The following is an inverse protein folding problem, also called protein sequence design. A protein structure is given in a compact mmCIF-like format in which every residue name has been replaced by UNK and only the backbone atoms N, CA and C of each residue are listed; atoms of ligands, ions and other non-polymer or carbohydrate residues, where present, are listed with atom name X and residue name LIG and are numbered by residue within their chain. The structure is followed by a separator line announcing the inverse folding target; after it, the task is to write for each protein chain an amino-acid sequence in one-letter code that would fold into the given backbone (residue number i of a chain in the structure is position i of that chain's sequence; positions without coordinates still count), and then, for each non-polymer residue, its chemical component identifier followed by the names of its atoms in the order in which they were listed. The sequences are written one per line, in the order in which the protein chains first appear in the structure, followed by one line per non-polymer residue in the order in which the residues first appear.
data_IF_117569594456
#
_entry.id   IF_117569594456
#
_cell.length_a   1.000
_cell.length_b   1.000
_cell.length_c   1.000
_cell.angle_alpha   90.00
_cell.angle_beta   90.00
_cell.angle_gamma   90.00
#
_symmetry.space_group_name_H-M   'P 1'
#
loop_
_entity.id
_entity.type
_entity.pdbx_description
1 polymer ?
#
# COMPACT_ATOMS: atom_id res chain seq x y z
N UNK A 1 8.51 -21.70 -6.51
CA UNK A 1 8.80 -22.96 -5.30
C UNK A 1 7.52 -23.51 -4.77
N UNK A 2 7.43 -24.39 -4.40
CA UNK A 2 6.55 -25.10 -3.74
C UNK A 2 6.21 -24.53 -2.31
N UNK A 3 5.40 -24.11 -1.26
CA UNK A 3 5.94 -23.71 0.03
C UNK A 3 5.59 -25.26 0.69
N UNK A 4 6.20 -25.76 1.71
CA UNK A 4 6.15 -26.97 2.41
C UNK A 4 4.67 -26.61 2.92
N UNK A 5 4.04 -27.90 2.95
CA UNK A 5 2.52 -28.22 4.02
C UNK A 5 2.88 -27.89 5.45
N UNK A 6 3.77 -27.70 5.92
CA UNK A 6 4.49 -27.42 7.29
C UNK A 6 4.55 -25.78 7.39
N UNK A 7 4.28 -24.89 6.47
CA UNK A 7 4.27 -23.62 6.58
C UNK A 7 5.58 -22.87 5.87
N UNK A 8 5.55 -21.43 5.98
CA UNK A 8 6.80 -20.47 5.10
C UNK A 8 7.59 -19.65 6.47
N UNK A 9 9.08 -20.19 6.20
CA UNK A 9 9.96 -19.22 7.35
C UNK A 9 10.34 -17.77 6.86
N UNK A 10 11.12 -17.53 8.18
CA UNK A 10 11.50 -16.13 7.61
C UNK A 10 12.88 -15.70 6.66
N UNK A 11 13.40 -16.56 6.73
CA UNK A 11 14.44 -17.08 5.66
C UNK A 11 14.38 -17.33 4.31
N UNK A 12 12.69 -18.13 3.99
CA UNK A 12 12.19 -18.12 2.61
C UNK A 12 11.92 -17.39 1.75
N UNK A 13 11.38 -16.03 2.97
CA UNK A 13 10.95 -14.39 2.62
C UNK A 13 11.81 -13.73 2.08
N UNK A 14 12.60 -13.58 3.39
CA UNK A 14 14.26 -13.16 2.60
C UNK A 14 15.13 -13.64 1.45
N UNK A 15 14.88 -14.48 0.61
CA UNK A 15 15.01 -14.94 -0.73
C UNK A 15 14.59 -14.06 -1.71
N UNK A 16 13.22 -13.59 -1.65
CA UNK A 16 12.29 -12.63 -2.44
C UNK A 16 13.39 -11.06 -2.08
N UNK A 17 14.29 -10.81 -1.99
CA UNK A 17 15.58 -9.91 -1.85
C UNK A 17 17.19 -10.42 -1.95
N UNK A 18 17.13 -11.16 -2.56
CA UNK A 18 18.06 -11.27 -2.93
C UNK A 18 19.53 -10.26 -3.44
N UNK A 19 20.75 -10.50 -2.75
CA UNK A 19 21.65 -9.17 -2.79
C UNK A 19 21.98 -8.66 -4.04
N UNK A 20 22.05 -9.90 -5.18
CA UNK A 20 22.64 -9.31 -6.53
C UNK A 20 21.25 -8.60 -6.90
N UNK A 21 19.53 -8.33 -6.68
CA UNK A 21 19.07 -7.48 -7.20
C UNK A 21 19.52 -5.98 -6.89
N UNK A 22 19.71 -6.10 -5.35
CA UNK A 22 20.16 -4.88 -4.69
C UNK A 22 20.94 -4.05 -5.02
N UNK A 23 22.71 -4.87 -5.56
CA UNK A 23 23.33 -4.67 -6.49
C UNK A 23 23.49 -4.20 -7.84
N UNK A 24 22.56 -4.91 -8.62
CA UNK A 24 22.51 -4.07 -9.90
C UNK A 24 21.12 -3.24 -9.86
N UNK A 25 20.42 -3.30 -9.04
CA UNK A 25 19.51 -1.81 -8.55
C UNK A 25 20.64 -0.43 -8.32
N UNK A 26 21.81 -0.92 -7.45
CA UNK A 26 22.43 0.23 -7.10
C UNK A 26 23.34 0.67 -8.24
N UNK A 27 23.52 -0.06 -9.50
CA UNK A 27 24.80 0.11 -10.28
C UNK A 27 23.69 1.00 -11.05
N UNK A 28 22.81 0.42 -11.64
CA UNK A 28 21.72 1.56 -12.46
C UNK A 28 21.28 2.30 -12.02
N UNK A 29 20.59 2.68 -11.00
CA UNK A 29 20.40 4.00 -10.28
C UNK A 29 21.28 4.90 -9.87
N UNK A 30 22.58 4.65 -9.67
CA UNK A 30 23.82 4.99 -9.38
C UNK A 30 23.48 5.57 -7.85
N UNK A 31 22.63 4.70 -6.94
CA UNK A 31 22.49 5.06 -5.92
C UNK A 31 23.78 5.75 -4.75
N UNK A 32 24.36 4.83 -5.42
CA UNK A 32 26.16 4.64 -4.51
C UNK A 32 27.27 5.47 -4.93
N UNK A 33 26.98 6.43 -5.91
CA UNK A 33 27.67 7.29 -6.92
C UNK A 33 28.41 8.32 -5.68
N UNK A 34 29.76 8.25 -5.46
CA UNK A 34 30.52 9.11 -4.46
C UNK A 34 29.76 9.04 -3.01
N UNK A 35 29.47 7.73 -2.93
CA UNK A 35 29.34 7.34 -1.27
C UNK A 35 30.19 7.04 -0.68
N UNK A 36 30.86 7.42 0.54
CA UNK A 36 31.96 6.80 1.35
C UNK A 36 31.22 5.61 2.36
N UNK A 37 29.65 6.27 2.66
CA UNK A 37 29.36 5.15 4.21
C UNK A 37 27.56 5.54 3.58
N UNK A 38 26.62 4.27 4.35
CA UNK A 38 25.71 4.36 4.36
C UNK A 38 25.17 4.31 2.83
N UNK A 39 25.97 2.91 1.99
CA UNK A 39 25.55 2.28 0.57
C UNK A 39 23.70 2.11 0.86
N UNK A 40 23.19 2.23 -0.56
CA UNK A 40 22.33 1.79 -0.98
C UNK A 40 21.34 0.56 -0.49
N UNK A 41 22.21 -0.81 -0.54
CA UNK A 41 21.99 -1.52 0.40
C UNK A 41 21.78 -1.78 1.91
N UNK A 42 22.98 -0.93 2.38
CA UNK A 42 23.09 -0.90 3.74
C UNK A 42 21.92 -0.12 4.26
N UNK A 43 21.51 1.00 3.95
CA UNK A 43 20.27 1.78 3.94
C UNK A 43 19.07 0.76 4.03
N UNK A 44 18.90 0.09 2.75
CA UNK A 44 18.04 -0.69 2.75
C UNK A 44 17.58 -1.91 3.93
N UNK A 45 18.86 -2.44 3.94
CA UNK A 45 18.51 -3.50 5.29
C UNK A 45 18.27 -2.66 6.64
N UNK A 46 19.14 -1.33 6.64
CA UNK A 46 18.76 -0.54 8.33
C UNK A 46 17.77 -0.21 8.12
N UNK A 47 16.51 -0.33 7.25
CA UNK A 47 15.29 0.42 7.12
C UNK A 47 14.42 -0.86 7.66
N UNK A 48 14.48 -2.28 6.55
CA UNK A 48 13.96 -3.46 6.99
C UNK A 48 13.92 -3.92 8.41
N UNK A 49 15.26 -3.55 8.86
CA UNK A 49 15.30 -4.39 10.24
C UNK A 49 14.76 -3.27 11.41
N UNK A 50 14.86 -2.32 10.51
CA UNK A 50 14.17 -0.86 11.75
C UNK A 50 13.05 -0.76 11.98
N UNK A 51 12.36 -0.97 10.74
CA UNK A 51 10.51 -0.75 10.62
C UNK A 51 10.37 -1.95 11.36
N UNK A 52 10.54 -3.23 11.40
CA UNK A 52 10.63 -4.56 12.16
C UNK A 52 10.55 -4.31 14.24
N UNK A 53 11.44 -3.13 14.13
CA UNK A 53 12.42 -3.32 15.68
C UNK A 53 11.94 -2.38 16.66
N UNK A 54 10.33 -2.46 17.01
CA UNK A 54 9.60 -1.38 18.25
C UNK A 54 8.48 -0.68 17.57
N UNK A 55 8.05 -0.12 18.99
CA UNK A 55 6.52 0.83 18.70
C UNK A 55 6.78 2.22 18.04
N UNK A 56 8.08 2.42 17.83
CA UNK A 56 8.55 3.96 17.09
C UNK A 56 9.80 4.37 17.39
N UNK A 57 9.84 3.88 15.73
CA UNK A 57 11.20 3.85 15.49
C UNK A 57 11.56 5.37 14.86
N UNK A 58 12.54 5.96 15.12
CA UNK A 58 12.87 7.52 14.65
C UNK A 58 14.32 7.12 14.14
N UNK A 59 14.85 8.34 13.75
CA UNK A 59 16.58 8.57 13.12
C UNK A 59 17.99 8.05 14.19
N UNK A 60 17.16 8.89 15.43
CA UNK A 60 18.19 7.92 16.28
C UNK A 60 18.18 6.57 16.87
N UNK A 61 17.12 5.92 16.82
CA UNK A 61 16.92 4.18 16.82
C UNK A 61 17.80 3.66 15.74
N UNK A 62 17.51 4.38 14.43
CA UNK A 62 18.41 3.83 13.21
C UNK A 62 19.89 3.44 12.93
N UNK A 63 20.19 5.27 14.07
CA UNK A 63 21.47 5.56 14.49
C UNK A 63 22.01 3.76 15.27
N UNK A 64 20.96 3.82 16.59
CA UNK A 64 21.73 3.14 17.50
C UNK A 64 21.90 1.66 16.47
N UNK A 65 20.28 0.98 16.39
CA UNK A 65 21.18 -0.04 14.89
C UNK A 65 21.95 -0.23 13.76
N UNK A 66 22.23 0.73 13.28
CA UNK A 66 23.12 0.98 12.37
C UNK A 66 24.91 0.66 12.97
N UNK A 67 24.98 1.41 13.94
CA UNK A 67 25.90 1.11 15.04
C UNK A 67 26.30 0.19 16.07
N UNK A 68 25.33 -0.87 16.01
CA UNK A 68 25.17 -2.55 16.55
C UNK A 68 26.19 -3.02 16.08
N UNK A 69 26.95 -4.23 16.82
CA UNK A 69 28.10 -5.05 16.29
C UNK A 69 27.31 -6.21 15.28
N UNK A 70 26.05 -6.37 15.70
CA UNK A 70 24.87 -6.91 14.99
C UNK A 70 24.87 -6.53 13.43
N UNK A 71 24.30 -5.34 13.45
CA UNK A 71 24.08 -5.17 11.81
C UNK A 71 25.78 -4.98 10.92
N UNK A 72 26.45 -4.55 11.95
CA UNK A 72 27.63 -4.55 11.08
C UNK A 72 28.29 -6.11 10.84
N UNK A 73 28.01 -6.98 11.60
CA UNK A 73 28.69 -8.55 11.12
C UNK A 73 27.85 -8.96 10.33
N UNK A 74 26.16 -8.89 10.11
CA UNK A 74 25.34 -9.62 9.20
C UNK A 74 25.71 -8.77 7.73
N UNK A 75 25.63 -7.60 7.56
CA UNK A 75 25.85 -6.65 6.35
C UNK A 75 27.43 -6.66 5.23
N UNK A 76 28.52 -7.18 6.50
CA UNK A 76 30.04 -7.24 5.41
C UNK A 76 30.41 -5.77 5.47
N UNK A 77 29.93 -5.17 6.17
CA UNK A 77 30.28 -3.58 5.71
C UNK A 77 32.01 -3.96 5.73
N UNK A 78 32.54 -3.44 4.00
CA UNK A 78 33.86 -3.20 4.32
C UNK A 78 34.91 -2.60 5.19
N UNK A 79 35.69 -3.66 5.72
CA UNK A 79 36.21 -2.86 6.71
C UNK A 79 35.68 -2.58 8.18
N UNK A 80 36.32 -1.77 8.95
CA UNK A 80 35.60 -0.88 10.03
C UNK A 80 34.85 -0.26 9.48
N UNK A 81 33.17 -0.49 9.51
CA UNK A 81 32.33 0.42 9.09
C UNK A 81 32.42 1.69 9.62
N UNK A 82 32.74 3.18 9.87
CA UNK A 82 32.44 4.38 10.27
C UNK A 82 31.07 4.57 10.80
N UNK A 83 30.68 4.77 12.30
CA UNK A 83 29.84 5.32 12.85
C UNK A 83 29.09 5.84 12.00
N UNK A 84 27.83 5.40 12.13
CA UNK A 84 26.57 6.93 11.45
C UNK A 84 26.01 7.55 12.53
N UNK A 85 25.95 8.71 12.45
CA UNK A 85 24.78 9.48 13.52
C UNK A 85 23.85 9.93 13.22
N UNK A 86 22.52 10.19 13.22
CA UNK A 86 21.41 10.19 12.82
C UNK A 86 21.03 11.42 12.12
N UNK A 87 21.79 12.54 12.27
CA UNK A 87 22.02 13.74 11.18
C UNK A 87 22.46 13.11 9.40
N UNK A 88 23.61 12.31 9.71
CA UNK A 88 24.03 11.35 8.57
C UNK A 88 23.13 10.84 7.81
N UNK A 89 22.10 9.86 8.64
CA UNK A 89 21.27 9.20 7.72
C UNK A 89 19.97 10.27 7.40
N UNK A 90 19.60 11.25 8.26
CA UNK A 90 18.83 12.19 7.87
C UNK A 90 18.90 12.88 6.39
N UNK A 91 20.50 13.22 6.42
CA UNK A 91 20.75 13.71 4.90
C UNK A 91 20.90 12.82 3.89
N UNK A 92 21.54 11.52 4.51
CA UNK A 92 21.54 10.30 3.64
C UNK A 92 19.94 10.13 2.42
N UNK A 93 19.21 10.13 3.85
CA UNK A 93 17.70 9.59 3.23
C UNK A 93 17.04 11.02 2.39
N UNK A 94 17.73 12.27 2.56
CA UNK A 94 17.32 13.55 1.75
C UNK A 94 17.85 13.38 0.36
N UNK A 95 19.06 12.69 0.24
CA UNK A 95 19.54 13.05 -0.97
C UNK A 95 19.91 11.68 -1.91
N UNK A 96 19.46 10.39 -1.24
CA UNK A 96 19.46 9.00 -1.93
C UNK A 96 18.48 9.06 -3.60
N UNK A 97 19.20 8.62 -4.45
CA UNK A 97 17.75 8.25 -5.42
C UNK A 97 16.65 7.51 -5.26
N UNK A 98 15.55 8.06 -5.37
CA UNK A 98 14.54 7.41 -4.71
C UNK A 98 13.78 5.94 -5.98
N UNK A 99 14.56 5.89 -7.11
CA UNK A 99 14.34 5.18 -7.98
C UNK A 99 14.81 4.15 -7.57
N UNK A 100 16.07 3.92 -6.69
CA UNK A 100 16.72 2.52 -6.35
C UNK A 100 15.75 1.94 -5.02
N UNK A 101 14.86 2.40 -4.52
CA UNK A 101 13.71 2.04 -3.89
C UNK A 101 12.65 1.42 -4.24
N UNK A 102 12.06 2.27 -5.27
CA UNK A 102 10.68 2.01 -5.70
C UNK A 102 10.88 0.87 -6.80
N UNK A 103 12.17 0.94 -7.86
CA UNK A 103 12.62 -0.61 -8.34
C UNK A 103 12.34 -1.90 -7.40
N UNK A 104 13.07 -1.71 -6.45
CA UNK A 104 13.31 -2.82 -5.16
C UNK A 104 11.64 -3.25 -5.06
N UNK A 105 11.02 -2.52 -4.67
CA UNK A 105 9.65 -2.52 -4.29
C UNK A 105 9.05 -2.94 -5.84
N UNK A 106 8.93 -2.45 -6.72
CA UNK A 106 8.36 -3.25 -7.78
C UNK A 106 8.76 -4.62 -8.21
N UNK A 107 10.04 -4.61 -8.20
CA UNK A 107 10.84 -6.10 -8.27
C UNK A 107 10.23 -7.26 -7.29
N UNK A 108 10.12 -6.63 -6.31
CA UNK A 108 9.49 -7.79 -4.83
C UNK A 108 8.04 -8.21 -4.87
N UNK A 109 7.33 -7.01 -5.38
CA UNK A 109 5.90 -7.28 -5.46
C UNK A 109 5.38 -8.24 -6.74
N UNK A 110 6.38 -7.57 -7.71
CA UNK A 110 6.36 -8.83 -8.65
C UNK A 110 6.34 -10.72 -8.36
N UNK A 111 7.32 -10.89 -7.40
CA UNK A 111 7.81 -12.16 -6.92
C UNK A 111 6.87 -12.35 -6.06
N UNK A 112 6.79 -11.51 -5.16
CA UNK A 112 5.08 -11.93 -3.81
C UNK A 112 3.79 -12.23 -4.70
N UNK A 113 3.59 -11.41 -5.90
CA UNK A 113 2.41 -11.55 -6.69
C UNK A 113 2.44 -12.78 -7.17
N UNK A 114 3.67 -13.17 -8.09
CA UNK A 114 3.55 -14.50 -8.80
C UNK A 114 3.92 -16.01 -7.74
N UNK A 115 4.24 -15.65 -6.67
CA UNK A 115 4.50 -16.93 -5.18
C UNK A 115 2.73 -16.78 -4.80
N UNK A 116 1.93 -15.70 -4.80
CA UNK A 116 0.18 -15.96 -4.29
C UNK A 116 -0.76 -15.28 -5.09
N UNK A 117 -1.07 -16.25 -5.87
CA UNK A 117 -2.21 -16.40 -7.02
C UNK A 117 -3.45 -16.52 -6.11
N UNK A 118 -4.46 -15.52 -6.19
CA UNK A 118 -5.20 -15.53 -5.17
C UNK A 118 -6.81 -16.24 -6.20
N UNK A 119 -6.36 -16.82 -8.01
CA UNK A 119 -7.15 -17.33 -8.66
C UNK A 119 -8.17 -18.43 -8.12
N UNK A 120 -7.73 -18.91 -7.07
CA UNK A 120 -8.76 -19.60 -5.91
C UNK A 120 -10.17 -19.21 -5.52
N UNK A 121 -9.81 -18.07 -5.34
CA UNK A 121 -11.44 -17.08 -5.56
C UNK A 121 -12.10 -16.90 -6.67
N UNK A 122 -12.99 -17.75 -6.95
CA UNK A 122 -13.94 -17.85 -7.86
C UNK A 122 -14.21 -16.25 -8.63
N UNK A 123 -13.72 -15.35 -8.74
CA UNK A 123 -13.99 -13.80 -9.07
C UNK A 123 -13.42 -13.99 -10.66
N UNK A 124 -14.05 -13.81 -11.60
CA UNK A 124 -14.05 -13.64 -12.89
C UNK A 124 -12.97 -12.52 -13.44
N UNK A 125 -12.62 -11.29 -12.52
CA UNK A 125 -12.05 -10.37 -12.57
C UNK A 125 -11.09 -10.13 -10.79
N UNK A 126 -9.92 -9.21 -11.70
CA UNK A 126 -9.35 -8.81 -10.75
C UNK A 126 -9.33 -7.07 -9.85
N UNK A 127 -9.59 -7.34 -8.78
CA UNK A 127 -10.04 -6.16 -7.99
C UNK A 127 -8.75 -5.30 -7.13
N UNK A 128 -8.96 -4.01 -7.80
CA UNK A 128 -8.30 -3.21 -7.08
C UNK A 128 -8.73 -2.27 -6.18
N UNK A 129 -8.53 -2.03 -5.09
CA UNK A 129 -9.18 -1.38 -3.96
C UNK A 129 -7.94 0.06 -4.27
N UNK A 130 -8.89 0.95 -3.90
CA UNK A 130 -7.78 2.27 -3.90
C UNK A 130 -8.28 3.60 -2.96
N UNK A 131 -7.33 3.99 -2.21
CA UNK A 131 -8.16 4.32 -0.90
C UNK A 131 -6.81 5.54 -0.63
N UNK A 132 -7.23 6.87 -0.14
CA UNK A 132 -6.55 7.43 0.81
C UNK A 132 -6.08 7.57 2.33
N UNK A 133 -4.62 7.23 2.24
CA UNK A 133 -4.59 7.91 4.17
C UNK A 133 -3.59 8.92 3.95
N UNK A 134 -4.08 9.52 5.56
CA UNK A 134 -2.83 10.67 5.54
C UNK A 134 -2.32 10.35 7.07
N UNK A 135 -1.29 10.84 7.21
CA UNK A 135 0.20 11.12 8.06
C UNK A 135 0.37 12.31 8.61
N UNK A 136 0.32 12.69 9.61
CA UNK A 136 0.23 13.93 10.56
C UNK A 136 1.97 13.97 11.12
N UNK A 137 2.71 14.80 10.56
CA UNK A 137 3.51 15.54 11.37
C UNK A 137 3.26 16.51 12.97
N UNK A 138 3.65 16.37 13.87
CA UNK A 138 3.42 16.77 14.89
C UNK A 138 4.16 18.15 15.48
N UNK A 139 5.48 18.09 14.86
CA UNK A 139 5.99 19.29 14.87
C UNK A 139 6.09 20.03 13.42
N UNK A 140 6.15 21.26 13.57
CA UNK A 140 6.19 22.41 12.02
C UNK A 140 7.41 22.21 11.45
N UNK A 141 8.08 20.83 11.02
CA UNK A 141 9.30 20.72 10.43
C UNK A 141 9.09 20.15 8.84
N UNK A 142 8.14 19.87 8.78
CA UNK A 142 7.81 19.44 7.38
C UNK A 142 7.29 21.08 6.74
N UNK A 143 8.43 20.56 5.53
CA UNK A 143 8.70 21.84 4.71
C UNK A 143 7.23 22.16 3.59
N UNK A 144 6.99 20.83 3.14
CA UNK A 144 5.88 20.78 2.48
C UNK A 144 5.06 19.84 2.89
N UNK A 145 3.75 20.13 2.60
CA UNK A 145 2.65 19.37 3.65
C UNK A 145 1.23 19.87 2.90
N UNK A 146 0.23 18.89 3.18
CA UNK A 146 -1.41 19.33 2.94
C UNK A 146 -1.50 19.98 4.56
N UNK A 147 -1.78 21.18 4.82
CA UNK A 147 -2.86 21.74 5.92
C UNK A 147 -4.26 21.00 6.31
N UNK A 148 -4.48 20.88 7.44
CA UNK A 148 -5.58 20.25 7.94
C UNK A 148 -6.04 21.22 8.66
N UNK A 149 -7.19 21.85 8.69
CA UNK A 149 -7.64 22.56 9.90
C UNK A 149 -7.61 24.13 9.38
N UNK A 150 -8.10 24.96 9.87
CA UNK A 150 -8.75 26.44 9.26
C UNK A 150 -7.80 27.51 10.27
N UNK A 151 -6.53 26.83 10.90
CA UNK A 151 -5.23 27.72 11.51
C UNK A 151 -4.13 27.51 10.19
N UNK A 152 -3.60 28.79 9.93
CA UNK A 152 -2.76 28.83 9.35
C UNK A 152 -1.10 27.98 9.33
N UNK A 153 -1.47 27.80 10.82
CA UNK A 153 -0.08 27.17 11.71
C UNK A 153 -0.72 25.44 11.62
N UNK A 154 -1.25 25.12 11.01
CA UNK A 154 -1.90 23.83 11.67
C UNK A 154 -0.99 22.45 10.90
N UNK A 155 -1.12 21.22 11.66
CA UNK A 155 -0.50 20.11 11.55
C UNK A 155 -0.36 19.93 9.87
N UNK A 156 1.00 19.87 9.43
CA UNK A 156 1.04 19.59 7.62
C UNK A 156 1.06 17.98 7.92
N UNK A 157 0.36 17.76 6.46
CA UNK A 157 0.44 16.21 6.55
C UNK A 157 0.57 15.82 5.24
N UNK A 158 1.28 14.51 5.06
CA UNK A 158 1.49 13.60 3.97
C UNK A 158 0.08 12.73 3.68
N UNK A 159 -0.55 12.70 2.30
CA UNK A 159 -1.55 12.25 1.96
C UNK A 159 -0.66 10.71 0.89
N UNK A 160 -1.20 9.86 1.07
CA UNK A 160 -0.91 8.54 0.56
C UNK A 160 -2.09 8.00 0.07
N UNK A 161 -2.13 7.61 -1.27
CA UNK A 161 -3.42 7.11 -2.27
C UNK A 161 -2.55 5.34 -2.59
N UNK A 162 -3.05 4.57 -1.86
CA UNK A 162 -2.28 3.46 -2.40
C UNK A 162 -3.55 2.83 -3.17
N UNK A 163 -2.99 1.75 -4.13
CA UNK A 163 -3.55 0.40 -4.85
C UNK A 163 -3.52 -0.60 -4.12
N UNK A 164 -3.85 -1.37 -3.57
CA UNK A 164 -4.46 -2.63 -2.96
C UNK A 164 -4.79 -4.04 -4.27
N UNK A 165 -3.79 -4.03 -5.02
CA UNK A 165 -4.71 -5.17 -6.12
C UNK A 165 -4.35 -6.66 -4.89
N UNK A 166 -5.52 -8.05 -5.09
CA UNK A 166 -5.35 -8.97 -4.24
C UNK A 166 -5.10 -9.01 -2.82
N UNK A 167 -3.88 -9.16 -2.18
CA UNK A 167 -3.66 -8.68 -0.75
C UNK A 167 -2.75 -7.61 -0.78
N UNK A 168 -1.85 -7.30 -2.21
CA UNK A 168 -0.58 -6.66 -1.98
C UNK A 168 -0.51 -5.51 -2.66
N UNK A 169 0.00 -3.91 -2.12
CA UNK A 169 0.02 -2.36 -2.53
C UNK A 169 0.51 -3.01 -3.95
N UNK A 170 -0.28 -2.88 -4.99
CA UNK A 170 0.35 -2.93 -6.44
C UNK A 170 0.63 -1.47 -6.58
N UNK A 171 0.49 -0.17 -6.09
CA UNK A 171 1.07 1.03 -6.04
C UNK A 171 1.13 1.75 -5.25
N UNK A 172 1.29 3.02 -5.38
CA UNK A 172 1.50 3.73 -4.52
C UNK A 172 2.09 5.44 -5.08
N UNK A 173 1.36 6.88 -4.47
CA UNK A 173 1.51 8.03 -5.08
C UNK A 173 1.24 8.96 -3.45
N UNK A 174 2.35 9.45 -3.56
CA UNK A 174 2.58 10.49 -2.20
C UNK A 174 2.19 11.92 -2.47
N UNK A 175 1.22 12.55 -2.23
CA UNK A 175 0.98 13.91 -1.92
C UNK A 175 1.45 14.69 -1.19
N UNK A 176 1.97 15.97 -1.52
CA UNK A 176 2.11 17.06 -0.24
C UNK A 176 1.84 18.41 -0.89
N UNK A 177 1.33 18.66 -1.72
CA UNK A 177 0.61 19.73 -2.14
C UNK A 177 -0.92 20.09 -1.84
N UNK A 178 -1.24 21.18 -1.28
CA UNK A 178 -2.68 21.71 -0.70
C UNK A 178 -3.52 21.07 -1.84
N UNK A 179 -3.60 21.48 -2.71
CA UNK A 179 -4.39 20.88 -4.45
C UNK A 179 -4.57 19.46 -4.18
N UNK A 180 -3.71 18.37 -3.79
CA UNK A 180 -4.21 16.75 -3.08
C UNK A 180 -4.98 16.71 -2.00
N UNK A 181 -5.53 17.60 -1.18
CA UNK A 181 -6.55 17.39 -0.18
C UNK A 181 -7.77 16.71 -0.69
N UNK A 182 -8.02 16.76 -1.84
CA UNK A 182 -9.32 16.17 -2.36
C UNK A 182 -8.75 14.67 -2.90
N UNK A 183 -9.82 14.07 -2.46
CA UNK A 183 -10.06 12.44 -3.06
C UNK A 183 -10.39 12.47 -4.52
N UNK A 184 -11.11 13.65 -5.17
CA UNK A 184 -11.50 13.62 -6.54
C UNK A 184 -10.36 14.05 -7.65
N UNK A 185 -8.91 14.35 -6.87
CA UNK A 185 -8.09 14.14 -7.77
C UNK A 185 -6.78 13.15 -7.45
N UNK A 186 -6.76 12.31 -6.28
CA UNK A 186 -5.81 11.82 -6.01
C UNK A 186 -6.35 10.74 -6.15
N UNK A 187 -7.29 9.96 -6.04
CA UNK A 187 -7.79 8.40 -6.46
C UNK A 187 -8.00 8.67 -8.12
N UNK A 188 -8.62 9.17 -8.88
CA UNK A 188 -8.32 8.77 -10.38
C UNK A 188 -6.63 9.30 -11.01
N UNK A 189 -5.90 10.04 -10.24
CA UNK A 189 -4.57 10.49 -10.73
C UNK A 189 -3.87 8.59 -10.19
N UNK A 190 -3.89 8.12 -9.22
CA UNK A 190 -3.31 6.61 -8.42
C UNK A 190 -3.79 5.60 -9.46
N UNK A 191 -5.16 5.45 -9.88
CA UNK A 191 -6.07 4.49 -11.05
C UNK A 191 -4.96 4.86 -12.31
N UNK A 192 -5.07 5.80 -12.72
CA UNK A 192 -4.07 6.10 -14.23
C UNK A 192 -2.79 5.72 -14.22
N UNK A 193 -2.07 5.56 -13.02
CA UNK A 193 -0.75 5.17 -13.34
C UNK A 193 -0.62 3.97 -13.44
N UNK A 194 -1.54 3.31 -13.20
CA UNK A 194 -1.52 1.54 -12.85
C UNK A 194 -2.86 1.18 -14.33
N UNK A 195 -3.26 1.77 -15.12
CA UNK A 195 -3.89 1.48 -16.03
C UNK A 195 -3.59 0.72 -17.37
N UNK A 196 -2.22 0.54 -17.39
CA UNK A 196 -1.19 0.16 -18.60
C UNK A 196 -1.25 -1.75 -17.79
N UNK A 197 -1.17 -2.00 -16.75
CA UNK A 197 -0.89 -3.42 -16.30
C UNK A 197 -2.34 -3.96 -15.82
N UNK A 198 -3.31 -3.60 -16.04
CA UNK A 198 -4.16 -4.79 -15.54
C UNK A 198 -5.71 -3.91 -16.73
N UNK A 199 -5.62 -4.15 -17.62
CA UNK A 199 -6.97 -4.26 -18.42
C UNK A 199 -8.16 -4.89 -17.66
N UNK A 200 -7.61 -5.90 -17.11
CA UNK A 200 -9.26 -6.41 -17.01
C UNK A 200 -9.37 -6.29 -15.19
N UNK A 201 -8.87 -5.14 -14.84
CA UNK A 201 -8.97 -4.46 -13.47
C UNK A 201 -10.35 -4.07 -12.81
N UNK A 202 -11.01 -4.22 -12.05
CA UNK A 202 -12.13 -2.95 -11.65
C UNK A 202 -11.96 -2.68 -10.24
N UNK A 203 -11.10 -1.30 -10.63
CA UNK A 203 -10.69 -0.50 -9.38
C UNK A 203 -12.47 -0.30 -8.29
N UNK A 204 -12.45 -0.25 -7.20
CA UNK A 204 -12.94 -0.10 -6.23
C UNK A 204 -12.51 1.36 -5.04
N UNK A 205 -13.77 1.96 -5.36
CA UNK A 205 -13.21 3.09 -3.97
C UNK A 205 -14.46 3.88 -3.15
N UNK A 206 -14.11 4.87 -2.82
CA UNK A 206 -15.72 5.35 -1.22
C UNK A 206 -16.06 6.42 -2.42
N UNK A 207 -16.90 6.97 -1.28
CA UNK A 207 -17.95 8.11 -2.28
C UNK A 207 -16.95 9.42 -1.95
N UNK A 208 -16.01 9.16 -1.29
CA UNK A 208 -15.05 10.16 -1.11
C UNK A 208 -14.61 10.98 -2.72
N UNK A 209 -14.70 10.32 -3.55
CA UNK A 209 -14.93 10.56 -5.23
C UNK A 209 -16.20 10.88 -5.18
N UNK A 210 -16.77 12.04 -5.71
CA UNK A 210 -17.93 12.87 -6.35
C UNK A 210 -17.82 13.55 -7.34
N UNK A 211 -16.48 13.97 -8.31
CA UNK A 211 -16.27 14.51 -9.51
C UNK A 211 -16.90 13.68 -10.45
N UNK A 212 -17.93 14.00 -11.13
CA UNK A 212 -18.46 13.96 -12.50
C UNK A 212 -17.55 13.45 -13.16
N UNK A 213 -16.32 14.16 -13.48
CA UNK A 213 -15.18 14.87 -14.16
C UNK A 213 -14.42 13.51 -14.21
N UNK A 214 -14.02 12.96 -12.69
CA UNK A 214 -13.31 12.30 -12.26
C UNK A 214 -13.70 10.75 -13.03
N UNK A 215 -15.23 10.57 -13.33
CA UNK A 215 -15.89 9.15 -13.40
C UNK A 215 -15.61 8.82 -14.93
N UNK A 216 -16.43 10.34 -15.59
CA UNK A 216 -15.90 10.47 -17.06
C UNK A 216 -13.99 10.28 -17.62
N UNK A 217 -13.25 10.81 -17.00
CA UNK A 217 -11.98 10.44 -17.22
C UNK A 217 -11.93 8.90 -16.83
N UNK A 218 -12.00 8.64 -15.81
CA UNK A 218 -11.75 6.99 -15.78
C UNK A 218 -12.53 5.91 -16.70
N UNK A 219 -13.77 6.31 -16.91
CA UNK A 219 -14.27 5.64 -18.30
C UNK A 219 -13.61 6.14 -19.56
N UNK A 220 -13.21 7.15 -20.01
CA UNK A 220 -12.84 7.49 -21.18
C UNK A 220 -11.19 7.01 -21.63
N UNK A 221 -10.69 5.98 -20.26
CA UNK A 221 -9.30 5.65 -20.11
C UNK A 221 -9.29 4.13 -20.18
N UNK A 222 -10.57 3.86 -20.46
CA UNK A 222 -11.09 2.49 -20.26
C UNK A 222 -11.50 1.65 -18.67
N UNK A 223 -10.80 2.33 -17.61
CA UNK A 223 -11.18 1.80 -16.18
C UNK A 223 -12.74 1.79 -15.77
N UNK A 224 -12.10 0.22 -15.53
CA UNK A 224 -13.64 -0.41 -15.09
C UNK A 224 -13.53 0.18 -13.53
N UNK A 225 -14.94 0.60 -13.09
CA UNK A 225 -14.78 1.01 -11.76
C UNK A 225 -16.27 0.62 -10.88
N UNK A 226 -16.19 0.40 -9.37
CA UNK A 226 -17.43 0.42 -8.69
C UNK A 226 -17.43 1.11 -7.19
N UNK A 227 -18.24 2.05 -7.43
CA UNK A 227 -18.13 2.91 -6.16
C UNK A 227 -19.36 3.24 -6.00
N UNK A 228 -19.50 4.11 -4.50
CA UNK A 228 -20.57 4.44 -4.07
C UNK A 228 -21.31 6.14 -4.56
N UNK A 229 -22.20 6.03 -4.36
CA UNK A 229 -22.69 7.68 -4.80
C UNK A 229 -23.85 8.28 -3.54
N UNK A 230 -23.89 9.16 -3.38
CA UNK A 230 -24.44 9.88 -2.67
C UNK A 230 -26.38 9.57 -2.84
N UNK A 231 -26.92 9.09 -2.09
CA UNK A 231 -28.27 8.84 -2.33
C UNK A 231 -29.39 9.75 -3.09
N UNK A 232 -29.08 11.16 -2.64
CA UNK A 232 -29.38 12.54 -3.69
C UNK A 232 -28.83 13.22 -4.64
N UNK A 233 -27.67 12.42 -4.97
CA UNK A 233 -27.00 12.74 -6.32
C UNK A 233 -27.95 12.66 -7.65
N UNK A 234 -27.99 13.89 -7.84
CA UNK A 234 -29.15 14.65 -9.40
C UNK A 234 -28.65 13.44 -10.52
N UNK A 235 -29.41 12.95 -10.84
CA UNK A 235 -29.20 12.02 -12.46
C UNK A 235 -30.66 12.16 -13.28
N UNK A 236 -30.52 11.88 -14.45
CA UNK A 236 -31.44 11.31 -15.52
C UNK A 236 -31.13 9.76 -15.57
N UNK A 237 -32.69 9.59 -15.88
CA UNK A 237 -33.10 7.78 -16.08
C UNK A 237 -32.87 7.75 -17.46
N UNK A 238 -32.26 6.98 -17.91
CA UNK A 238 -32.42 6.72 -19.80
C UNK A 238 -33.08 5.79 -19.90
N UNK A 239 -32.74 3.95 -19.21
CA UNK A 239 -33.71 2.94 -19.19
C UNK A 239 -33.90 2.45 -17.52
N UNK A 240 -34.52 1.35 -17.51
CA UNK A 240 -34.62 0.37 -16.26
C UNK A 240 -33.35 -0.82 -16.61
N UNK A 241 -32.88 -1.22 -16.16
CA UNK A 241 -32.27 -3.20 -16.06
C UNK A 241 -32.82 -3.32 -15.35
N UNK A 242 -33.19 -4.95 -16.02
CA UNK A 242 -34.17 -6.08 -15.39
C UNK A 242 -33.65 -6.37 -14.09
N UNK A 243 -33.59 -6.55 -13.19
CA UNK A 243 -33.99 -7.17 -11.68
C UNK A 243 -34.88 -8.21 -11.12
N UNK A 244 -34.07 -8.99 -11.04
CA UNK A 244 -35.28 -10.30 -10.42
C UNK A 244 -36.06 -9.80 -9.30
N UNK A 245 -37.26 -9.87 -9.12
CA UNK A 245 -38.05 -9.25 -8.19
C UNK A 245 -37.75 -9.72 -6.16
N UNK A 246 -37.45 -8.95 -5.70
CA UNK A 246 -37.22 -8.79 -3.84
C UNK A 246 -35.40 -9.86 -4.60
N UNK A 247 -35.10 -9.33 -5.17
CA UNK A 247 -33.26 -9.66 -4.99
C UNK A 247 -32.60 -9.25 -3.80
N UNK A 248 -31.95 -10.12 -2.82
CA UNK A 248 -31.67 -9.89 -2.06
C UNK A 248 -30.03 -10.41 -1.71
N UNK A 249 -28.68 -9.28 -2.41
CA UNK A 249 -27.15 -9.78 -1.83
C UNK A 249 -27.24 -9.46 -0.59
N UNK A 250 -27.58 -10.71 0.13
CA UNK A 250 -26.61 -10.93 1.34
C UNK A 250 -27.53 -9.90 2.42
N UNK A 251 -27.31 -8.63 3.05
CA UNK A 251 -28.56 -7.73 3.84
C UNK A 251 -28.72 -6.33 3.18
N UNK A 252 -28.67 -6.74 1.71
CA UNK A 252 -28.93 -5.48 0.74
C UNK A 252 -30.28 -5.89 -0.47
N UNK A 253 -31.38 -5.61 -0.24
CA UNK A 253 -32.76 -5.77 -1.04
C UNK A 253 -31.93 -4.49 -2.03
N UNK A 254 -31.89 -4.99 -3.27
CA UNK A 254 -32.33 -4.47 -4.55
C UNK A 254 -33.54 -4.03 -4.86
N UNK A 255 -33.29 -2.42 -5.37
CA UNK A 255 -34.36 -1.73 -5.38
C UNK A 255 -34.84 -1.34 -6.88
N UNK A 256 -33.58 -0.93 -7.37
CA UNK A 256 -33.27 -0.46 -8.81
C UNK A 256 -32.26 -0.57 -9.30
N UNK A 257 -32.47 -0.92 -10.88
CA UNK A 257 -31.03 -1.22 -11.46
C UNK A 257 -31.20 -0.18 -12.68
N UNK A 258 -30.75 0.66 -13.11
CA UNK A 258 -30.82 1.46 -13.70
C UNK A 258 -29.54 2.31 -14.84
N UNK A 259 -29.58 2.44 -15.85
CA UNK A 259 -28.62 3.18 -16.66
C UNK A 259 -29.03 4.69 -16.87
N UNK A 260 -28.48 5.57 -16.54
CA UNK A 260 -28.67 7.40 -15.67
C UNK A 260 -27.17 7.94 -16.30
N UNK A 261 -27.69 9.50 -16.75
CA UNK A 261 -27.10 10.41 -16.99
C UNK A 261 -26.60 11.14 -15.76
N UNK A 262 -25.30 11.61 -15.35
CA UNK A 262 -25.24 12.17 -13.75
C UNK A 262 -25.19 13.63 -13.90
N UNK A 263 -26.07 14.52 -13.70
CA UNK A 263 -25.74 16.02 -13.59
C UNK A 263 -24.44 16.52 -12.90
N UNK A 264 -23.67 16.90 -14.16
CA UNK A 264 -22.26 17.87 -13.58
C UNK A 264 -22.33 19.06 -13.33
N UNK A 265 -23.33 20.10 -13.85
CA UNK A 265 -23.23 21.21 -12.81
C UNK A 265 -24.67 22.01 -13.73
N UNK A 266 -25.52 22.64 -12.53
CA UNK A 266 -26.90 22.97 -13.18
C UNK A 266 -27.40 22.09 -13.74
N UNK A 267 -27.81 21.95 -15.16
CA UNK A 267 -28.86 21.29 -15.72
C UNK A 267 -27.38 20.55 -17.04
N UNK A 268 -26.47 20.58 -16.85
CA UNK A 268 -25.81 20.09 -17.91
C UNK A 268 -25.27 18.69 -17.06
N UNK A 269 -25.58 17.43 -17.79
CA UNK A 269 -25.40 15.66 -18.04
C UNK A 269 -23.72 15.58 -18.61
N UNK A 270 -23.40 14.64 -17.86
CA UNK A 270 -22.04 14.20 -18.28
C UNK A 270 -22.35 13.17 -19.87
N UNK A 271 -21.07 13.24 -20.41
CA UNK A 271 -21.41 12.62 -21.59
C UNK A 271 -21.95 11.39 -22.11
N UNK A 272 -21.21 10.55 -21.02
CA UNK A 272 -21.18 8.97 -21.16
C UNK A 272 -22.26 8.42 -20.55
N UNK A 273 -23.29 7.63 -20.12
CA UNK A 273 -24.32 7.00 -19.47
C UNK A 273 -23.39 6.07 -18.26
N UNK A 274 -23.39 6.02 -17.13
CA UNK A 274 -23.10 5.01 -15.83
C UNK A 274 -24.29 3.79 -15.35
N UNK A 275 -24.18 3.01 -14.95
CA UNK A 275 -25.11 2.22 -14.13
C UNK A 275 -25.31 2.55 -12.49
N UNK A 276 -26.31 3.04 -12.24
CA UNK A 276 -26.62 3.16 -10.85
C UNK A 276 -27.74 1.90 -10.01
N UNK A 277 -27.04 1.44 -9.27
CA UNK A 277 -27.80 0.63 -8.43
C UNK A 277 -28.29 0.80 -7.10
N UNK A 278 -29.81 1.11 -7.18
CA UNK A 278 -29.96 1.34 -5.66
C UNK A 278 -30.85 0.25 -5.05
N UNK A 279 -30.28 0.36 -3.47
CA UNK A 279 -30.23 -0.98 -2.45
C UNK A 279 -30.83 -0.26 -1.59
N UNK A 280 -31.23 -1.31 -0.39
CA UNK A 280 -31.93 -0.93 0.97
C UNK A 280 -31.55 -2.33 1.89
N UNK A 281 -31.14 -1.91 2.93
CA UNK A 281 -30.53 -3.04 4.53
C UNK A 281 -31.88 -3.23 4.75
N UNK A 282 -32.02 -3.75 6.01
CA UNK A 282 -32.77 -4.28 6.81
C UNK A 282 -33.33 -2.97 7.52
N UNK A 283 -32.43 -2.01 7.78
CA UNK A 283 -32.78 -1.01 8.52
C UNK A 283 -33.48 0.67 8.41
N UNK A 284 -33.09 -0.02 6.82
CA UNK A 284 -34.07 0.74 5.88
C UNK A 284 -32.76 1.97 5.03
N UNK A 285 -31.32 1.67 5.42
CA UNK A 285 -30.88 2.35 5.09
C UNK A 285 -30.25 2.59 3.30
N UNK A 286 -30.31 3.30 2.75
CA UNK A 286 -29.80 3.27 1.25
C UNK A 286 -29.03 3.48 0.76
N UNK A 287 -28.83 2.69 0.17
CA UNK A 287 -26.92 2.54 -0.92
C UNK A 287 -26.92 2.92 -2.04
N UNK A 288 -26.54 3.50 -3.22
CA UNK A 288 -26.46 3.84 -4.18
C UNK A 288 -25.23 3.37 -4.57
N UNK A 289 -24.62 2.25 -5.74
CA UNK A 289 -23.81 2.01 -6.31
C UNK A 289 -23.65 2.21 -7.53
N UNK A 290 -22.70 3.09 -7.91
CA UNK A 290 -22.10 3.17 -9.72
C UNK A 290 -21.28 3.01 -10.24
N UNK A 291 -21.17 2.31 -11.53
CA UNK A 291 -20.09 1.98 -12.13
C UNK A 291 -20.27 2.26 -13.50
N UNK A 292 -19.26 2.03 -14.57
CA UNK A 292 -18.95 1.82 -15.83
C UNK A 292 -19.54 0.30 -16.49
N UNK A 293 -19.45 -0.58 -15.74
CA UNK A 293 -19.47 -1.92 -16.02
C UNK A 293 -21.29 -2.18 -16.20
N UNK A 294 -21.67 -2.29 -17.41
CA UNK A 294 -23.12 -3.35 -17.90
C UNK A 294 -23.04 -4.86 -18.06
N UNK A 295 -21.72 -4.92 -18.18
CA UNK A 295 -22.11 -6.42 -18.54
C UNK A 295 -21.75 -7.63 -17.04
N UNK A 296 -21.60 -7.11 -15.92
CA UNK A 296 -21.86 -7.43 -14.78
C UNK A 296 -23.63 -7.93 -14.22
N UNK A 297 -23.25 -8.54 -13.50
CA UNK A 297 -24.46 -8.64 -12.43
C UNK A 297 -25.09 -7.47 -11.61
N UNK A 298 -25.83 -7.13 -11.50
CA UNK A 298 -26.01 -6.35 -10.32
C UNK A 298 -25.66 -7.44 -8.67
N UNK A 299 -25.76 -8.51 -8.33
CA UNK A 299 -25.05 -8.95 -7.62
C UNK A 299 -23.13 -9.01 -7.55
N UNK A 300 -22.70 -9.16 -8.98
CA UNK A 300 -21.63 -9.31 -8.62
C UNK A 300 -20.61 -7.61 -8.40
N UNK A 301 -21.43 -6.64 -8.90
CA UNK A 301 -21.35 -5.02 -8.16
C UNK A 301 -21.16 -4.66 -6.83
N UNK A 302 -21.97 -5.59 -6.34
CA UNK A 302 -22.49 -5.22 -4.77
C UNK A 302 -21.11 -5.87 -4.26
N UNK A 303 -20.97 -7.31 -4.88
CA UNK A 303 -19.91 -8.23 -3.78
C UNK A 303 -18.49 -7.59 -3.93
N UNK A 304 -18.42 -6.79 -5.40
CA UNK A 304 -16.94 -6.16 -5.74
C UNK A 304 -16.62 -5.20 -4.47
N UNK A 305 -18.24 -4.18 -4.79
CA UNK A 305 -17.82 -3.33 -4.00
C UNK A 305 -17.35 -3.47 -2.17
N UNK A 306 -18.02 -4.74 -1.67
CA UNK A 306 -17.87 -5.12 -0.11
C UNK A 306 -16.72 -5.29 -0.23
N UNK A 307 -15.38 -5.53 -1.25
CA UNK A 307 -13.63 -5.47 -1.21
C UNK A 307 -13.04 -4.66 -0.81
N UNK A 308 -14.28 -2.89 -1.13
CA UNK A 308 -13.26 -2.11 -0.22
C UNK A 308 -13.01 -1.91 1.21
N UNK A 309 -13.48 -2.34 1.63
CA UNK A 309 -13.34 -2.53 3.09
C UNK A 309 -11.68 -3.15 3.27
N UNK A 310 -11.04 -3.81 2.70
CA UNK A 310 -9.72 -4.67 2.71
C UNK A 310 -9.00 -3.87 3.16
N UNK A 311 -9.17 -2.73 1.90
CA UNK A 311 -7.61 -1.61 1.95
C UNK A 311 -7.80 -1.05 3.41
N UNK A 312 -8.91 -0.78 4.24
CA UNK A 312 -9.19 0.33 5.17
C UNK A 312 -8.30 -0.85 6.51
N UNK A 313 -8.77 -2.37 6.19
CA UNK A 313 -8.04 -3.32 7.13
C UNK A 313 -6.09 -3.19 6.82
N UNK A 314 -5.71 -3.06 5.31
CA UNK A 314 -4.73 -2.98 5.33
C UNK A 314 -4.11 -1.79 5.49
N UNK A 315 -4.64 -0.40 5.56
CA UNK A 315 -4.12 0.67 6.25
C UNK A 315 -4.10 0.76 7.99
N UNK A 316 -4.63 -0.04 8.52
CA UNK A 316 -4.65 -0.01 9.98
C UNK A 316 -3.73 -1.31 10.61
N UNK A 317 -3.39 -2.14 9.72
CA UNK A 317 -2.22 -3.34 9.58
C UNK A 317 -1.42 -2.49 9.74
N UNK A 318 -0.56 -1.51 8.66
CA UNK A 318 0.49 -0.73 8.19
C UNK A 318 0.77 0.25 9.48
N UNK A 319 -0.32 0.92 9.76
CA UNK A 319 -0.29 2.25 10.79
C UNK A 319 -0.05 1.63 12.35
N UNK A 320 -0.54 0.39 12.84
CA UNK A 320 -0.58 -0.25 14.01
C UNK A 320 0.60 -1.05 14.26
N UNK A 321 0.98 -1.78 13.12
CA UNK A 321 2.13 -2.42 13.02
C UNK A 321 3.40 -2.34 12.75
N UNK A 322 3.35 -1.35 11.70
CA UNK A 322 4.80 -0.87 10.92
C UNK A 322 5.20 0.54 11.08
N UNK A 323 4.77 1.18 12.31
CA UNK A 323 4.92 2.45 12.56
C UNK A 323 4.63 3.56 11.12
N UNK A 324 3.21 2.84 10.56
CA UNK A 324 3.25 4.33 9.25
C UNK A 324 2.34 5.72 9.89
N UNK A 325 2.17 5.46 11.26
CA UNK A 325 1.46 6.90 11.84
C UNK A 325 2.24 7.60 12.09
N UNK A 326 3.75 7.75 11.56
CA UNK A 326 4.83 8.08 12.04
C UNK A 326 5.65 8.83 10.83
N UNK A 327 5.99 9.99 10.84
CA UNK A 327 7.08 10.25 9.54
C UNK A 327 8.34 10.14 10.33
N UNK A 328 9.09 9.27 10.00
CA UNK A 328 10.81 8.87 10.18
C UNK A 328 11.45 10.22 9.76
N UNK A 329 11.45 10.37 8.60
CA UNK A 329 11.96 11.39 7.45
C UNK A 329 11.08 13.07 7.98
N UNK A 330 11.33 13.89 7.39
CA UNK A 330 10.20 15.56 7.07
C UNK A 330 10.85 15.60 5.70
N UNK A 331 11.45 15.45 5.06
CA UNK A 331 12.45 15.82 3.88
C UNK A 331 11.09 14.37 2.50
N UNK A 332 10.87 14.79 1.56
CA UNK A 332 10.05 14.64 0.32
C UNK A 332 10.58 12.98 0.18
N UNK A 333 11.93 12.76 -0.40
CA UNK A 333 12.60 12.07 -0.64
C UNK A 333 13.17 11.15 0.15
N UNK A 334 13.39 11.15 1.78
CA UNK A 334 13.01 10.11 2.58
C UNK A 334 11.37 9.65 2.84
N UNK A 335 10.66 10.18 2.89
CA UNK A 335 9.11 9.85 3.22
C UNK A 335 8.93 8.66 2.21
N UNK A 336 9.13 8.95 0.51
CA UNK A 336 8.97 8.39 -0.49
C UNK A 336 9.98 6.81 -0.08
N UNK A 337 11.52 6.89 0.34
CA UNK A 337 12.10 5.99 0.30
C UNK A 337 11.36 4.82 2.02
N UNK A 338 10.86 5.79 3.19
CA UNK A 338 10.54 5.00 4.08
C UNK A 338 9.47 4.46 4.03
N UNK A 339 8.48 4.65 3.08
CA UNK A 339 6.79 4.07 2.21
C UNK A 339 7.32 3.13 1.82
N UNK A 340 8.09 3.14 0.31
CA UNK A 340 8.52 1.65 -0.15
C UNK A 340 9.34 0.93 0.91
N UNK A 341 9.82 1.09 1.39
CA UNK A 341 10.64 -0.06 2.66
C UNK A 341 9.41 -1.03 3.52
N UNK A 342 8.44 0.85 3.99
CA UNK A 342 7.07 -0.16 4.82
C UNK A 342 6.30 -0.97 3.97
N UNK A 343 6.32 -0.47 2.56
CA UNK A 343 5.61 -1.46 1.67
C UNK A 343 6.26 -2.82 1.40
N UNK A 344 7.32 -3.17 1.24
CA UNK A 344 8.16 -4.54 1.38
C UNK A 344 8.02 -4.62 2.32
N UNK A 345 8.04 -4.51 3.47
CA UNK A 345 8.04 -4.99 4.78
C UNK A 345 6.39 -5.62 4.60
N UNK A 346 5.48 -4.98 4.78
CA UNK A 346 4.19 -5.26 4.63
C UNK A 346 3.95 -6.72 3.48
N UNK A 347 4.36 -6.69 2.45
CA UNK A 347 4.21 -7.82 1.45
C UNK A 347 4.60 -9.09 2.16
N UNK A 348 5.66 -9.12 2.87
CA UNK A 348 6.86 -10.11 3.50
C UNK A 348 5.59 -10.58 4.34
N UNK A 349 5.12 -9.94 5.41
CA UNK A 349 4.03 -9.64 6.26
C UNK A 349 2.85 -10.53 6.09
N UNK A 350 2.45 -9.91 5.19
CA UNK A 350 1.26 -10.60 4.67
C UNK A 350 1.24 -11.82 4.10
N UNK A 351 2.28 -12.03 3.19
CA UNK A 351 2.79 -13.67 3.07
C UNK A 351 2.64 -14.72 4.20
N UNK A 352 3.80 -14.10 4.77
CA UNK A 352 4.33 -15.05 6.54
C UNK A 352 2.84 -15.30 6.92
N UNK A 353 1.86 -13.62 7.16
CA UNK A 353 0.56 -14.46 7.88
C UNK A 353 -0.33 -15.09 6.93
N UNK A 354 -0.65 -15.56 5.77
CA UNK A 354 -1.35 -16.46 4.93
C UNK A 354 -1.02 -17.12 4.98
N UNK A 355 0.03 -17.97 4.47
CA UNK A 355 0.47 -19.20 4.53
C UNK A 355 0.55 -20.03 6.06
N UNK A 356 0.76 -19.08 6.88
CA UNK A 356 1.05 -19.89 8.79
C UNK A 356 -0.17 -19.34 9.33
N UNK A 357 -1.27 -18.93 8.47
CA UNK A 357 -2.24 -18.78 9.16
C UNK A 357 -2.58 -18.28 10.84
N UNK A 358 -1.77 -16.69 10.63
CA UNK A 358 -1.82 -15.40 11.63
C UNK A 358 -2.13 -14.38 11.80
N UNK A 359 -3.03 -14.63 12.81
CA UNK A 359 -3.59 -12.80 12.76
C UNK A 359 -2.11 -11.80 12.83
N UNK A 360 -2.63 -10.19 12.21
CA UNK A 360 -1.30 -9.45 12.16
C UNK A 360 -0.97 -8.92 12.86
N UNK A 361 -0.86 -8.85 13.90
CA UNK A 361 0.32 -8.44 15.28
C UNK A 361 0.53 -10.10 15.75
N UNK A 362 0.83 -11.01 15.50
CA UNK A 362 1.30 -12.36 15.87
C UNK A 362 1.94 -12.40 14.32
N UNK A 363 1.93 -12.15 13.52
CA UNK A 363 2.67 -12.62 12.27
C UNK A 363 3.80 -11.62 12.29
N UNK A 364 3.54 -10.41 12.77
CA UNK A 364 4.68 -9.36 12.77
C UNK A 364 5.57 -9.82 13.41
N UNK A 365 4.83 -9.96 15.16
CA UNK A 365 5.85 -10.48 15.80
C UNK A 365 6.76 -11.65 15.83
N UNK A 366 6.15 -12.75 15.82
CA UNK A 366 6.98 -13.46 15.19
C UNK A 366 7.81 -13.67 13.65
N UNK A 367 7.75 -12.40 13.01
CA UNK A 367 8.58 -12.63 11.83
C UNK A 367 9.74 -12.14 12.48
N UNK A 368 9.58 -11.07 13.15
CA UNK A 368 10.73 -10.09 14.19
C UNK A 368 11.48 -11.42 14.74
N UNK A 369 10.92 -12.24 15.43
CA UNK A 369 11.56 -13.41 16.44
C UNK A 369 12.21 -14.23 15.33
N UNK A 370 11.84 -14.75 14.64
CA UNK A 370 12.73 -15.69 13.37
C UNK A 370 13.79 -14.88 12.71
N UNK A 371 13.44 -13.50 12.48
CA UNK A 371 14.67 -12.98 11.84
C UNK A 371 15.48 -12.78 12.67
N UNK A 372 15.72 -12.21 14.32
CA UNK A 372 16.30 -12.23 15.42
C UNK A 372 17.44 -13.82 15.69
N UNK A 373 16.78 -14.69 15.62
CA UNK A 373 17.26 -16.36 15.22
C UNK A 373 18.17 -16.13 14.08
N UNK A 374 17.46 -16.03 13.35
CA UNK A 374 18.50 -16.20 11.76
C UNK A 374 19.52 -15.10 12.28
N UNK A 375 19.69 -14.00 13.23
CA UNK A 375 20.56 -12.58 13.00
C UNK A 375 21.81 -13.40 13.92
N UNK A 376 21.40 -14.14 14.68
CA UNK A 376 21.80 -15.02 16.04
C UNK A 376 22.91 -16.12 15.68
N UNK A 377 22.23 -16.95 15.04
CA UNK A 377 22.43 -18.00 14.15
C UNK A 377 23.82 -17.91 13.14
N UNK A 378 23.89 -16.51 12.60
CA UNK A 378 24.77 -16.40 11.66
C UNK A 378 26.03 -15.80 12.31
N UNK A 379 26.06 -15.04 13.92
CA UNK A 379 26.74 -14.51 13.81
C UNK A 379 27.76 -15.83 15.07
N UNK A 380 27.05 -16.52 15.27
CA UNK A 380 27.32 -17.96 15.58
C UNK A 380 28.43 -18.34 14.66
N UNK A 381 28.03 -18.99 13.84
CA UNK A 381 28.74 -19.72 12.63
C UNK A 381 29.55 -18.36 12.14
N UNK A 382 29.80 -17.51 12.22
CA UNK A 382 30.75 -16.76 11.56
C UNK A 382 31.68 -16.38 13.39
N UNK A 383 31.67 -16.74 14.11
CA UNK A 383 33.16 -17.00 15.57
C UNK A 383 33.42 -18.43 15.64
N UNK A 384 32.87 -18.97 14.59
CA UNK A 384 33.13 -20.71 14.64
C UNK A 384 32.58 -21.35 15.35
N UNK A 385 31.80 -21.05 15.87
CA UNK A 385 30.20 -21.99 16.71
C UNK A 385 29.20 -22.49 15.25
N UNK A 386 28.91 -23.30 16.67
CA UNK A 386 27.81 -24.34 15.48
C UNK A 386 26.21 -23.63 16.68
N UNK A 387 25.56 -22.96 15.53
CA UNK A 387 24.21 -22.51 16.31
C UNK A 387 23.58 -24.09 17.32
N UNK A 388 23.56 -25.16 16.71
CA UNK A 388 22.34 -26.16 17.12
C UNK A 388 23.30 -26.47 18.56
N UNK A 389 24.66 -26.56 18.67
CA UNK A 389 24.96 -26.64 20.03
C UNK A 389 24.69 -26.09 21.04
N UNK A 390 24.69 -24.39 20.93
CA UNK A 390 24.75 -22.89 21.68
C UNK A 390 23.39 -23.05 22.89
N UNK A 391 22.10 -23.69 22.32
CA UNK A 391 21.14 -23.30 22.79
C UNK A 391 20.69 -24.41 23.49
N UNK A 392 21.18 -25.47 23.66
CA UNK A 392 20.55 -26.92 24.32
C UNK A 392 21.63 -27.29 25.32
#
# INVERSE_FOLDING_TARGET
MKFKEDGIGVSDLLKLIPDDLLLDLAAETKVDYQVKKLFGRNVFNLLLYGLLGGERIGLRSLEDFYNSRKFKALFKLPGTPPNAKYNSLSARLATMNVDYFEKAYEAIHEQCSLLYDESTLSLRYKITRVDSTMVCQTAAKLEQGINVGVKKDGKKQVKYTICLTDMFPSSVEVFTQQKYISENLTIPKAILKVIDKSKDNVFVFDRGVSSREAFCELDKNDCSFVTRLHVDARHVVLDDIDVPHDLVVRNLTVLKDQRVYLYRSGDHVVEHPFRLIQTRNEKGTKYWFLTNRFDLTCEEIILIYKHRWDIEVFFRFIKQELNFSHLISVNENGIKIILYMTLILAMLILIYKKINDFGYKTAKRRFAMELGDIIDDYMIEKSGGDPNTVFW
#
